data_IF_904805757170
#
_entry.id   IF_904805757170
#
_cell.length_a   1.000
_cell.length_b   1.000
_cell.length_c   1.000
_cell.angle_alpha   90.00
_cell.angle_beta   90.00
_cell.angle_gamma   90.00
#
_symmetry.space_group_name_H-M   'P 1'
#
loop_
_entity.id
_entity.type
_entity.pdbx_description
1 polymer ?
#
# COMPACT_ATOMS: atom_id res chain seq x y z
N UNK A 1 -33.22 -2.08 3.44
CA UNK A 1 -32.67 -1.25 2.05
C UNK A 1 -30.56 -1.63 2.32
N UNK A 2 -30.31 -2.62 2.42
CA UNK A 2 -29.12 -3.21 3.07
C UNK A 2 -28.08 -2.39 2.46
N UNK A 3 -27.71 -1.04 3.65
CA UNK A 3 -26.65 -0.41 2.79
C UNK A 3 -25.04 -0.95 3.43
N UNK A 4 -24.69 -1.98 2.30
CA UNK A 4 -23.74 -2.67 2.41
C UNK A 4 -22.05 -1.63 2.90
N UNK A 5 -22.25 -1.20 3.87
CA UNK A 5 -21.11 -0.24 4.21
C UNK A 5 -19.84 -0.86 4.46
N UNK A 6 -18.99 -1.04 3.10
CA UNK A 6 -17.82 -1.91 3.18
C UNK A 6 -16.97 -0.68 3.96
N UNK A 7 -16.88 0.33 5.01
CA UNK A 7 -15.75 0.53 5.64
C UNK A 7 -14.89 -0.69 6.06
N UNK A 8 -14.06 -0.50 4.69
CA UNK A 8 -12.50 -1.35 4.86
C UNK A 8 -12.07 -0.55 6.06
N UNK A 9 -12.13 -1.96 7.16
CA UNK A 9 -11.46 -1.00 8.30
C UNK A 9 -10.12 -1.15 7.74
N UNK A 10 -9.64 0.17 7.90
CA UNK A 10 -8.08 0.39 7.60
C UNK A 10 -7.75 -0.07 9.23
N UNK A 11 -7.58 -1.18 8.89
CA UNK A 11 -6.55 -2.20 10.43
C UNK A 11 -5.27 -1.24 10.66
N UNK A 12 -5.01 -0.48 11.42
CA UNK A 12 -3.78 0.61 11.39
C UNK A 12 -3.07 -0.64 11.02
N UNK A 13 -2.19 0.15 10.13
CA UNK A 13 -1.04 -0.85 9.02
C UNK A 13 0.03 -0.94 10.47
N UNK A 14 0.73 -1.74 10.65
CA UNK A 14 2.01 -1.99 11.71
C UNK A 14 3.38 -2.56 10.98
N UNK A 15 4.27 -2.07 11.69
CA UNK A 15 5.72 -2.45 10.88
C UNK A 15 5.28 -4.23 11.15
N UNK A 16 5.97 -4.68 9.79
CA UNK A 16 5.91 -5.97 9.55
C UNK A 16 4.72 -6.72 8.92
N UNK A 17 3.79 -5.56 8.70
CA UNK A 17 2.67 -6.40 7.99
C UNK A 17 3.03 -5.91 6.38
N UNK A 18 2.58 -7.20 6.26
CA UNK A 18 2.22 -7.44 4.62
C UNK A 18 1.14 -6.33 3.59
N UNK A 19 1.39 -5.56 2.95
CA UNK A 19 1.10 -4.22 2.40
C UNK A 19 1.46 -4.69 0.55
N UNK A 20 0.26 -3.80 -0.31
CA UNK A 20 0.44 -3.68 -1.53
C UNK A 20 0.25 -2.16 -1.73
N UNK A 21 1.25 -1.57 -2.39
CA UNK A 21 1.15 -0.13 -2.97
C UNK A 21 0.33 0.33 -3.85
N UNK A 22 0.57 1.70 -3.96
CA UNK A 22 -0.64 1.93 -4.95
C UNK A 22 1.15 2.27 -5.96
N UNK A 23 0.41 1.85 -7.24
CA UNK A 23 1.41 2.36 -8.20
C UNK A 23 1.08 4.08 -8.81
N UNK A 24 2.29 4.50 -8.34
CA UNK A 24 2.26 6.19 -8.35
C UNK A 24 2.43 6.39 -10.04
N UNK A 25 2.35 7.44 -10.85
CA UNK A 25 2.23 7.71 -12.13
C UNK A 25 3.31 8.17 -12.20
N UNK A 26 4.76 8.09 -11.78
CA UNK A 26 6.45 7.97 -12.04
C UNK A 26 6.73 6.81 -13.16
N UNK A 27 6.11 6.69 -13.28
CA UNK A 27 6.67 5.86 -14.81
C UNK A 27 4.86 5.86 -16.03
N UNK A 28 5.12 7.14 -16.86
CA UNK A 28 4.55 7.82 -17.52
C UNK A 28 4.17 7.07 -18.89
N UNK A 29 4.61 5.94 -18.99
CA UNK A 29 5.22 5.28 -20.41
C UNK A 29 4.37 3.31 -20.26
N UNK A 30 3.84 3.45 -19.31
CA UNK A 30 2.82 1.96 -19.60
C UNK A 30 1.13 2.16 -19.28
N UNK A 31 0.41 1.90 -20.54
CA UNK A 31 -0.87 2.07 -20.74
C UNK A 31 -1.12 1.13 -19.69
N UNK A 32 -2.78 2.00 -19.47
CA UNK A 32 -3.71 1.58 -18.22
C UNK A 32 -4.20 0.56 -18.40
N UNK A 33 -3.36 -0.40 -18.11
CA UNK A 33 -4.36 -2.00 -17.67
C UNK A 33 -5.25 -2.18 -16.45
N UNK A 34 -6.08 -1.70 -16.80
CA UNK A 34 -7.04 -2.84 -15.74
C UNK A 34 -7.12 -1.96 -13.91
N UNK A 35 -7.92 -0.97 -13.73
CA UNK A 35 -7.91 -0.46 -12.59
C UNK A 35 -7.76 -1.14 -11.17
N UNK A 36 -7.39 -2.59 -11.12
CA UNK A 36 -7.44 -3.59 -9.86
C UNK A 36 -5.42 -3.69 -10.22
N UNK A 37 -4.97 -3.68 -11.34
CA UNK A 37 -3.77 -3.71 -11.01
C UNK A 37 -2.73 -2.56 -11.05
N UNK A 38 -3.34 -1.33 -10.31
CA UNK A 38 -2.89 -0.36 -10.35
C UNK A 38 -1.61 -0.74 -8.41
N UNK A 39 -2.26 -1.91 -7.86
CA UNK A 39 -1.68 -2.38 -6.87
C UNK A 39 -0.19 -3.06 -7.19
N UNK A 40 1.15 -2.26 -6.47
CA UNK A 40 2.21 -3.25 -7.19
C UNK A 40 2.96 -3.89 -5.70
N UNK A 41 2.71 -5.41 -5.95
CA UNK A 41 3.85 -6.16 -5.18
C UNK A 41 3.65 -6.53 -3.53
N UNK A 42 3.80 -7.34 -3.09
CA UNK A 42 3.99 -7.28 -0.95
C UNK A 42 5.35 -6.90 -0.95
N UNK A 43 4.86 -5.51 -0.31
CA UNK A 43 5.84 -5.05 0.69
C UNK A 43 5.41 -5.32 1.98
N UNK A 44 6.46 -4.72 2.92
CA UNK A 44 6.45 -5.13 4.08
C UNK A 44 6.71 -3.80 5.01
N UNK A 45 5.68 -3.07 5.83
CA UNK A 45 6.06 -1.73 6.73
C UNK A 45 7.58 -2.05 6.82
N UNK A 46 8.55 -1.17 7.14
CA UNK A 46 9.53 -1.22 7.99
C UNK A 46 9.24 -0.25 9.30
N UNK A 47 9.19 1.32 8.75
CA UNK A 47 8.90 2.00 10.03
C UNK A 47 7.94 2.94 9.80
N UNK A 48 7.23 3.14 10.82
CA UNK A 48 6.24 4.35 10.79
C UNK A 48 6.97 5.45 11.32
N UNK A 49 7.03 6.67 9.95
CA UNK A 49 7.17 7.99 10.58
C UNK A 49 6.12 9.06 11.01
N UNK A 50 4.83 8.62 10.98
CA UNK A 50 3.78 9.65 11.23
C UNK A 50 2.53 8.69 11.61
N UNK A 51 1.29 9.48 11.98
CA UNK A 51 -0.12 8.90 11.86
C UNK A 51 -0.53 8.38 10.92
N UNK A 52 0.08 8.34 9.70
CA UNK A 52 -0.48 8.11 8.08
C UNK A 52 1.17 7.85 7.11
N UNK A 53 2.03 7.90 8.04
CA UNK A 53 3.33 7.96 7.17
C UNK A 53 4.22 6.98 7.09
N UNK A 54 4.02 5.96 6.13
CA UNK A 54 4.98 5.14 6.50
C UNK A 54 5.79 4.45 5.52
N UNK A 55 7.53 3.79 6.21
CA UNK A 55 8.48 3.47 4.89
C UNK A 55 7.94 2.20 4.51
N UNK A 56 8.07 1.85 3.48
CA UNK A 56 7.78 0.45 2.99
C UNK A 56 9.57 -0.21 2.87
N UNK A 57 9.78 -1.24 2.89
CA UNK A 57 10.61 -2.05 2.49
C UNK A 57 10.03 -3.51 1.48
N UNK A 58 10.94 -3.59 0.39
CA UNK A 58 10.41 -5.18 -0.18
C UNK A 58 10.88 -6.25 0.45
N UNK A 59 10.54 -7.42 0.31
CA UNK A 59 10.81 -8.19 0.78
C UNK A 59 11.64 -8.96 0.89
N UNK A 60 13.10 -8.20 -0.10
CA UNK A 60 14.49 -8.41 0.08
C UNK A 60 14.95 -7.49 1.11
N UNK A 61 14.27 -6.17 1.88
CA UNK A 61 14.87 -5.65 3.05
C UNK A 61 15.36 -4.35 2.08
N UNK A 62 15.48 -4.34 1.05
CA UNK A 62 15.41 -2.98 0.21
C UNK A 62 14.51 -2.15 0.97
N UNK A 63 15.21 -0.82 1.06
CA UNK A 63 13.72 0.17 1.63
C UNK A 63 13.56 1.11 0.65
N UNK A 64 12.39 1.42 0.35
CA UNK A 64 11.93 2.44 -0.78
C UNK A 64 12.35 3.71 -0.20
N UNK A 65 12.74 4.21 -1.01
CA UNK A 65 13.50 6.02 -0.83
C UNK A 65 11.83 7.05 -0.35
N UNK A 66 11.10 6.35 -1.09
CA UNK A 66 9.46 7.49 -0.76
C UNK A 66 8.72 6.36 0.10
N UNK A 67 8.11 7.82 0.96
CA UNK A 67 7.73 7.41 1.95
C UNK A 67 5.89 7.71 1.49
N UNK A 68 5.11 6.57 2.31
CA UNK A 68 3.64 6.06 2.04
C UNK A 68 2.92 6.34 3.14
N UNK A 69 1.61 7.05 2.16
CA UNK A 69 0.51 7.44 2.91
C UNK A 69 -0.48 6.05 3.24
N UNK A 70 -0.97 5.96 4.20
CA UNK A 70 -2.15 4.84 4.45
C UNK A 70 -3.14 5.00 3.30
N UNK A 71 -3.11 5.92 3.07
CA UNK A 71 -4.38 5.93 1.56
C UNK A 71 -3.82 5.41 0.48
N UNK A 72 -2.32 5.17 0.03
CA UNK A 72 -1.84 5.26 -0.84
C UNK A 72 -1.16 3.16 -0.44
N UNK A 73 -1.82 2.75 0.54
CA UNK A 73 -1.56 1.73 0.78
C UNK A 73 -2.69 0.77 1.12
N UNK A 74 -2.59 -0.50 0.92
CA UNK A 74 -3.75 -1.44 1.12
C UNK A 74 -3.01 -2.58 2.16
N UNK A 75 -3.53 -3.46 2.72
CA UNK A 75 -3.55 -4.55 3.55
C UNK A 75 -3.43 -6.14 2.95
N UNK A 76 -2.30 -6.57 2.65
CA UNK A 76 -2.48 -7.88 1.64
C UNK A 76 -2.68 -8.58 3.24
N UNK A 77 -4.44 -9.39 2.68
CA UNK A 77 -4.91 -10.10 3.70
C UNK A 77 -4.54 -11.66 2.58
N UNK A 78 -3.96 -12.25 2.90
CA UNK A 78 -3.67 -14.14 3.04
C UNK A 78 -5.01 -14.72 3.58
#
# INVERSE_FOLDING_TARGET
MTNNNKHIRWRSLEVGDLILKLRTTTGRDMPPRKLDSNWEGPFIIRNALGPNTYKLARQDGTLLSRTWNDNDLRKFYS
#
